data_IF_416112282324
#
_entry.id   IF_416112282324
#
_cell.length_a   1.000
_cell.length_b   1.000
_cell.length_c   1.000
_cell.angle_alpha   90.00
_cell.angle_beta   90.00
_cell.angle_gamma   90.00
#
_symmetry.space_group_name_H-M   'P 1'
#
loop_
_entity.id
_entity.type
_entity.pdbx_description
1 polymer ?
#
# COMPACT_ATOMS: atom_id res chain seq x y z
N UNK A 1 -4.56 25.79 -3.09
CA UNK A 1 -4.66 25.34 -2.12
C UNK A 1 -3.16 24.73 -1.84
N UNK A 2 -2.82 25.05 -0.11
CA UNK A 2 -1.52 24.41 0.52
C UNK A 2 -1.56 22.89 0.73
N UNK A 3 -1.29 21.89 0.70
CA UNK A 3 -1.57 20.29 1.05
C UNK A 3 -0.25 20.48 2.15
N UNK A 4 -0.71 20.21 3.56
CA UNK A 4 0.36 19.62 3.93
C UNK A 4 0.95 18.11 3.89
N UNK A 5 2.04 18.12 3.64
CA UNK A 5 2.19 16.66 3.62
C UNK A 5 3.29 16.29 4.75
N UNK A 6 2.63 15.39 5.98
CA UNK A 6 3.35 15.34 7.37
C UNK A 6 3.70 13.51 6.91
N UNK A 7 4.72 13.27 8.08
CA UNK A 7 5.02 11.64 8.20
C UNK A 7 3.94 11.10 8.52
N UNK A 8 3.50 10.15 7.94
CA UNK A 8 2.87 8.66 8.40
C UNK A 8 3.08 8.51 9.45
N UNK A 9 1.47 8.37 10.57
CA UNK A 9 1.66 7.45 11.83
C UNK A 9 0.97 6.17 11.23
N UNK A 10 1.34 4.88 12.53
CA UNK A 10 1.07 3.50 12.62
C UNK A 10 0.03 3.49 12.27
N UNK A 11 -1.66 4.66 12.37
CA UNK A 11 -2.62 4.49 12.42
C UNK A 11 -3.11 4.37 10.84
N UNK A 12 -2.53 4.73 9.86
CA UNK A 12 -2.65 5.00 8.67
C UNK A 12 -1.93 3.65 7.47
N UNK A 13 -1.42 3.32 8.29
CA UNK A 13 -0.56 1.88 7.45
C UNK A 13 -1.67 1.17 6.80
N UNK A 14 -2.96 0.93 7.50
CA UNK A 14 -3.49 0.01 6.72
C UNK A 14 -4.57 0.55 5.42
N UNK A 15 -4.53 1.88 5.64
CA UNK A 15 -5.06 2.73 4.82
C UNK A 15 -4.34 2.41 3.61
N UNK A 16 -2.66 2.67 3.68
CA UNK A 16 -1.35 2.83 2.89
C UNK A 16 -1.59 1.90 1.68
N UNK A 17 -1.96 0.60 2.71
CA UNK A 17 -1.65 -0.52 2.22
C UNK A 17 -2.60 -0.97 1.03
N UNK A 18 -4.00 -0.89 1.72
CA UNK A 18 -5.36 -0.89 0.28
C UNK A 18 -4.98 0.06 -0.49
N UNK A 19 -4.76 1.37 0.14
CA UNK A 19 -4.26 1.89 -1.72
C UNK A 19 -3.21 1.51 -2.84
N UNK A 20 -2.25 0.96 -1.94
CA UNK A 20 -1.56 0.11 -2.76
C UNK A 20 -1.85 -1.15 -3.38
N UNK A 21 -2.95 -1.66 -2.93
CA UNK A 21 -3.35 -2.97 -3.63
C UNK A 21 -4.30 -2.94 -4.39
N UNK A 22 -5.29 -1.72 -4.43
CA UNK A 22 -6.10 -1.18 -5.34
C UNK A 22 -5.44 -0.48 -6.38
N UNK A 23 -4.39 -0.11 -6.42
CA UNK A 23 -3.29 0.74 -7.70
C UNK A 23 -2.90 -0.34 -8.58
N UNK A 24 -2.17 -1.61 -7.73
CA UNK A 24 -2.13 -2.52 -8.42
C UNK A 24 -3.28 -3.22 -9.39
N UNK A 25 -3.93 -3.32 -8.57
CA UNK A 25 -5.36 -4.20 -9.74
C UNK A 25 -5.55 -3.48 -10.59
N UNK A 26 -5.92 -2.09 -10.66
CA UNK A 26 -6.23 -1.17 -11.11
C UNK A 26 -5.36 -1.23 -12.70
N UNK A 27 -3.78 -1.63 -12.52
CA UNK A 27 -2.62 -0.94 -13.59
C UNK A 27 -2.01 -2.22 -14.22
N UNK A 28 -1.84 -3.03 -13.07
CA UNK A 28 -0.84 -4.19 -13.36
C UNK A 28 -1.43 -5.61 -13.10
N UNK A 29 -2.14 -5.74 -14.73
CA UNK A 29 -3.06 -6.93 -14.67
C UNK A 29 -1.90 -8.19 -14.82
N UNK A 30 -0.83 -8.02 -14.71
CA UNK A 30 0.12 -8.61 -15.26
C UNK A 30 0.57 -9.93 -14.16
N UNK A 31 0.29 -9.21 -12.77
CA UNK A 31 0.67 -9.66 -11.32
C UNK A 31 -0.38 -10.86 -10.69
N UNK A 32 -0.43 -11.59 -10.15
CA UNK A 32 -1.61 -12.73 -10.04
C UNK A 32 -1.94 -12.26 -8.54
N UNK A 33 -2.92 -12.50 -8.55
CA UNK A 33 -3.32 -12.89 -7.30
C UNK A 33 -2.47 -13.00 -5.52
N UNK A 34 -1.81 -13.98 -6.02
CA UNK A 34 -0.85 -14.61 -5.05
C UNK A 34 -0.17 -14.14 -4.99
N UNK A 35 0.82 -13.55 -5.83
CA UNK A 35 1.72 -12.86 -5.71
C UNK A 35 1.13 -11.44 -5.05
N UNK A 36 0.55 -10.70 -5.00
CA UNK A 36 -0.56 -9.60 -4.23
C UNK A 36 -0.64 -10.18 -3.00
N UNK A 37 -1.06 -11.21 -2.56
CA UNK A 37 -0.95 -11.72 -1.40
C UNK A 37 0.04 -12.27 -0.70
N UNK A 38 1.12 -12.41 -1.87
CA UNK A 38 2.39 -12.76 -1.19
C UNK A 38 3.01 -11.39 -0.62
N UNK A 39 3.12 -9.77 -1.49
CA UNK A 39 3.48 -8.82 -1.17
C UNK A 39 2.96 -7.78 0.03
N UNK A 40 1.05 -8.17 0.44
CA UNK A 40 0.63 -6.91 0.57
C UNK A 40 1.27 -7.05 2.17
N UNK A 41 1.78 -8.49 3.46
CA UNK A 41 2.41 -8.02 4.61
C UNK A 41 3.97 -7.73 4.39
N UNK A 42 4.14 -8.02 3.28
CA UNK A 42 5.50 -6.90 3.40
C UNK A 42 5.72 -5.51 2.86
N UNK A 43 4.70 -5.07 2.26
CA UNK A 43 4.52 -4.00 2.23
C UNK A 43 4.14 -3.10 3.61
N UNK A 44 3.36 -3.94 4.36
CA UNK A 44 2.93 -3.53 5.93
C UNK A 44 3.94 -3.28 6.28
N UNK A 45 5.31 -3.97 6.20
CA UNK A 45 6.25 -4.12 7.09
C UNK A 45 7.27 -3.13 6.50
N UNK A 46 7.47 -2.94 5.58
CA UNK A 46 8.14 -1.74 5.13
C UNK A 46 7.52 0.04 5.07
N UNK A 47 6.27 -0.17 5.75
CA UNK A 47 5.39 1.26 5.98
C UNK A 47 5.73 1.20 7.50
N UNK A 48 6.27 0.13 7.99
CA UNK A 48 5.95 0.82 9.57
C UNK A 48 8.11 1.00 9.73
N UNK A 49 8.86 1.03 9.35
CA UNK A 49 10.12 1.16 9.57
C UNK A 49 10.41 2.88 8.69
#
# INVERSE_FOLDING_TARGET
MKYLVEKVGEAEFPELVAVWEASVRATHHFISEEDIAYYKPLIQFYTRN
#
